data_IF_657797427234
#
_entry.id   IF_657797427234
#
_cell.length_a   1.000
_cell.length_b   1.000
_cell.length_c   1.000
_cell.angle_alpha   90.00
_cell.angle_beta   90.00
_cell.angle_gamma   90.00
#
_symmetry.space_group_name_H-M   'P 1'
#
loop_
_entity.id
_entity.type
_entity.pdbx_description
1 polymer ?
#
# COMPACT_ATOMS: atom_id res chain seq x y z
N UNK A 1 -9.07 -6.35 -28.50
CA UNK A 1 -8.95 -4.95 -29.02
C UNK A 1 -8.37 -4.13 -27.64
N UNK A 2 -6.84 -4.04 -27.41
CA UNK A 2 -5.94 -3.12 -26.58
C UNK A 2 -6.90 -1.74 -27.06
N UNK A 3 -7.10 -1.28 -25.53
CA UNK A 3 -7.34 0.33 -25.32
C UNK A 3 -6.69 1.09 -24.87
N UNK A 4 -6.14 2.06 -24.85
CA UNK A 4 -5.36 3.25 -23.67
C UNK A 4 -6.25 4.09 -23.57
N UNK A 5 -6.64 4.22 -22.37
CA UNK A 5 -7.62 4.92 -21.56
C UNK A 5 -6.34 6.34 -20.50
N UNK A 6 -6.65 7.85 -20.88
CA UNK A 6 -6.21 8.70 -20.39
C UNK A 6 -7.23 9.46 -19.61
N UNK A 7 -7.01 9.76 -18.89
CA UNK A 7 -7.43 10.97 -17.68
C UNK A 7 -6.21 11.96 -17.13
N UNK A 8 -7.17 13.28 -17.61
CA UNK A 8 -6.33 14.42 -17.19
C UNK A 8 -6.99 15.43 -16.24
N UNK A 9 -6.45 15.77 -14.83
CA UNK A 9 -6.99 16.68 -14.07
C UNK A 9 -6.26 17.83 -14.00
N UNK A 10 -6.33 18.79 -12.86
CA UNK A 10 -5.93 20.12 -12.54
C UNK A 10 -4.08 19.87 -11.81
N UNK A 11 -4.30 18.70 -11.04
CA UNK A 11 -3.12 17.93 -10.07
C UNK A 11 -2.62 17.16 -10.69
N UNK A 12 -2.31 16.01 -11.90
CA UNK A 12 -1.74 15.56 -12.75
C UNK A 12 -2.67 14.39 -13.67
N UNK A 13 -1.84 13.69 -13.89
CA UNK A 13 -2.51 12.95 -15.25
C UNK A 13 -2.33 10.90 -14.93
N UNK A 14 -3.31 10.54 -15.71
CA UNK A 14 -2.98 9.36 -15.77
C UNK A 14 -3.52 8.36 -16.69
N UNK A 15 -2.88 7.12 -17.09
CA UNK A 15 -3.33 6.32 -17.84
C UNK A 15 -3.51 4.96 -17.63
N UNK A 16 -4.42 4.13 -18.15
CA UNK A 16 -4.58 2.36 -17.90
C UNK A 16 -4.35 1.77 -19.31
N UNK A 17 -4.61 0.74 -19.32
CA UNK A 17 -4.63 0.01 -20.29
C UNK A 17 -6.09 -1.15 -20.27
N UNK A 18 -7.23 -1.18 -21.38
CA UNK A 18 -8.15 -1.68 -21.41
C UNK A 18 -8.04 -2.62 -22.27
N UNK A 19 -8.69 -4.04 -22.04
CA UNK A 19 -8.46 -5.44 -22.60
C UNK A 19 -10.02 -5.82 -23.18
N UNK A 20 -10.28 -5.58 -24.18
CA UNK A 20 -11.27 -6.60 -24.58
C UNK A 20 -11.05 -7.27 -25.26
N UNK A 21 -10.92 -8.64 -23.79
CA UNK A 21 -10.92 -10.18 -24.08
C UNK A 21 -12.16 -10.20 -24.17
N UNK A 22 -12.80 -11.79 -24.63
CA UNK A 22 -13.83 -12.35 -23.80
C UNK A 22 -13.79 -13.97 -23.67
N UNK A 23 -12.49 -14.07 -23.21
CA UNK A 23 -12.43 -15.25 -22.45
C UNK A 23 -10.80 -14.54 -21.39
N UNK A 24 -10.81 -15.57 -20.18
CA UNK A 24 -9.80 -15.22 -19.50
C UNK A 24 -8.80 -15.16 -20.15
N UNK A 25 -7.64 -14.33 -20.11
CA UNK A 25 -6.07 -14.53 -20.54
C UNK A 25 -5.09 -14.40 -19.79
N UNK A 26 -3.84 -14.91 -19.78
CA UNK A 26 -2.98 -14.64 -19.10
C UNK A 26 -1.87 -13.53 -19.64
N UNK A 27 -1.59 -12.77 -18.83
CA UNK A 27 -1.05 -11.71 -18.57
C UNK A 27 0.61 -12.16 -17.96
N UNK A 28 1.79 -11.70 -18.94
CA UNK A 28 2.79 -11.95 -18.08
C UNK A 28 3.84 -10.54 -18.21
N UNK A 29 3.16 -9.71 -18.72
CA UNK A 29 4.48 -8.32 -18.41
C UNK A 29 3.19 -7.00 -19.21
N UNK A 30 3.78 -6.36 -18.61
CA UNK A 30 3.72 -5.43 -19.40
C UNK A 30 4.73 -4.23 -19.33
N UNK A 31 4.49 -3.61 -20.76
CA UNK A 31 6.12 -2.61 -21.64
C UNK A 31 6.02 -1.47 -21.22
N UNK A 32 5.13 -0.95 -20.41
CA UNK A 32 4.96 0.74 -19.69
C UNK A 32 5.95 1.20 -19.28
N UNK A 33 6.71 2.18 -19.71
CA UNK A 33 8.28 2.86 -19.43
C UNK A 33 7.87 4.15 -19.46
N UNK A 34 8.46 4.76 -18.41
CA UNK A 34 8.84 6.27 -18.09
C UNK A 34 10.14 6.82 -18.05
N UNK A 35 10.20 7.61 -19.40
CA UNK A 35 11.91 8.45 -19.24
C UNK A 35 12.02 10.02 -18.10
N UNK A 36 12.72 10.25 -17.79
CA UNK A 36 13.06 11.66 -17.06
C UNK A 36 14.29 11.91 -17.40
N UNK A 37 14.44 12.70 -17.11
CA UNK A 37 15.84 13.17 -17.20
C UNK A 37 16.96 12.77 -16.54
N UNK A 38 18.10 12.47 -16.88
CA UNK A 38 19.37 11.93 -15.83
C UNK A 38 19.74 12.93 -14.85
N UNK A 39 19.11 14.44 -14.55
CA UNK A 39 20.04 15.02 -13.56
C UNK A 39 18.33 15.01 -12.89
N UNK A 40 17.50 14.26 -12.61
CA UNK A 40 16.29 14.55 -12.02
C UNK A 40 16.91 14.41 -10.43
N UNK A 41 16.13 15.00 -9.83
CA UNK A 41 16.31 14.42 -8.49
C UNK A 41 15.01 14.00 -8.08
N UNK A 42 15.26 12.40 -7.10
CA UNK A 42 14.13 11.43 -6.91
C UNK A 42 14.44 11.05 -5.15
N UNK A 43 13.02 10.95 -4.89
CA UNK A 43 12.94 9.94 -3.13
C UNK A 43 12.62 8.95 -4.01
N UNK A 44 13.28 7.51 -3.46
CA UNK A 44 12.79 6.37 -3.83
C UNK A 44 13.46 5.60 -2.45
N UNK A 45 12.17 4.08 -2.82
CA UNK A 45 12.64 3.10 -1.48
C UNK A 45 13.00 2.45 -2.91
N UNK A 46 14.34 1.36 -2.42
CA UNK A 46 15.07 0.31 -2.93
C UNK A 46 13.80 -0.88 -2.77
N UNK A 47 13.68 -1.82 -3.49
CA UNK A 47 12.67 -3.14 -3.38
C UNK A 47 12.44 -3.70 -2.01
N UNK A 48 11.30 -4.01 -1.36
CA UNK A 48 11.82 -4.70 0.08
C UNK A 48 10.57 -5.13 -0.09
N UNK A 49 10.46 -6.25 0.58
CA UNK A 49 8.69 -7.68 0.18
C UNK A 49 8.00 -6.33 1.22
N UNK A 50 8.57 -5.96 2.90
CA UNK A 50 7.46 -5.89 3.65
C UNK A 50 7.47 -4.27 3.58
N UNK A 51 7.79 -3.37 2.62
CA UNK A 51 8.09 -1.92 2.59
C UNK A 51 8.16 -0.61 3.47
N UNK A 52 9.41 -1.41 4.84
CA UNK A 52 9.93 -1.23 5.65
C UNK A 52 11.03 -0.41 5.36
N UNK A 53 11.35 0.97 4.76
CA UNK A 53 12.21 1.43 4.75
C UNK A 53 12.64 2.88 4.23
N UNK A 54 13.75 3.57 3.93
CA UNK A 54 13.66 5.32 3.86
C UNK A 54 13.89 5.33 2.14
N UNK A 55 13.15 6.49 2.25
CA UNK A 55 12.78 7.10 0.37
C UNK A 55 14.46 7.71 0.89
N UNK A 56 15.92 7.95 0.65
CA UNK A 56 16.86 8.44 0.29
C UNK A 56 16.81 9.35 -0.66
N UNK A 57 16.97 10.58 -1.35
CA UNK A 57 17.10 11.28 -1.75
C UNK A 57 18.42 10.80 -3.20
N UNK A 58 17.88 10.38 -4.48
CA UNK A 58 19.04 10.07 -5.69
C UNK A 58 19.38 10.97 -6.54
N UNK A 59 20.07 11.43 -7.22
CA UNK A 59 20.27 12.04 -8.72
C UNK A 59 20.32 10.47 -9.67
N UNK A 60 19.28 10.73 -10.63
CA UNK A 60 19.38 9.32 -11.54
C UNK A 60 20.69 8.50 -11.96
N UNK A 61 21.12 9.94 -12.56
CA UNK A 61 22.24 9.66 -13.36
C UNK A 61 23.50 8.68 -11.93
N UNK A 62 23.48 8.75 -10.71
CA UNK A 62 24.13 8.36 -10.02
C UNK A 62 23.69 6.21 -9.29
N UNK A 63 22.89 6.14 -10.40
CA UNK A 63 22.82 4.74 -10.09
C UNK A 63 22.96 3.92 -10.92
N UNK A 64 24.20 3.34 -10.60
CA UNK A 64 25.34 2.76 -11.17
C UNK A 64 24.76 1.11 -11.19
N UNK A 65 23.84 0.97 -10.62
CA UNK A 65 23.76 -1.14 -10.71
C UNK A 65 22.24 -0.70 -10.99
N UNK A 66 21.51 -1.91 -12.07
CA UNK A 66 20.19 -2.30 -12.13
C UNK A 66 19.68 -2.67 -10.70
N UNK A 67 18.12 -1.75 -10.75
CA UNK A 67 17.49 -1.53 -9.13
C UNK A 67 16.16 -1.61 -9.30
N UNK A 68 15.40 -1.72 -8.27
CA UNK A 68 13.94 -1.83 -8.27
C UNK A 68 13.58 -1.11 -7.50
N UNK A 69 12.47 -0.14 -7.36
CA UNK A 69 12.24 0.89 -6.01
C UNK A 69 10.18 0.12 -6.39
N UNK A 70 10.55 0.77 -4.87
CA UNK A 70 8.61 0.64 -4.52
C UNK A 70 8.19 1.85 -4.77
N UNK A 71 6.57 1.89 -5.10
CA UNK A 71 6.12 3.01 -5.03
C UNK A 71 5.69 3.64 -3.58
N UNK A 72 5.44 4.79 -3.82
CA UNK A 72 5.55 5.88 -4.65
C UNK A 72 6.70 6.31 -4.76
N UNK A 73 7.12 6.81 -6.19
CA UNK A 73 8.57 7.59 -6.26
C UNK A 73 8.50 9.28 -6.37
N UNK A 74 8.97 9.90 -6.08
CA UNK A 74 8.88 11.26 -5.80
C UNK A 74 10.17 12.07 -6.33
N UNK A 75 9.87 12.79 -7.58
CA UNK A 75 10.53 13.17 -7.91
C UNK A 75 10.65 14.53 -8.15
N UNK A 76 11.95 15.26 -8.55
CA UNK A 76 11.97 17.02 -8.97
C UNK A 76 13.10 16.87 -9.97
N UNK A 77 12.02 18.04 -11.06
CA UNK A 77 12.86 18.73 -12.58
C UNK A 77 12.72 19.92 -12.39
N UNK A 78 13.74 20.36 -12.85
CA UNK A 78 13.58 21.86 -13.50
C UNK A 78 12.52 22.77 -12.26
N UNK A 79 12.38 22.76 -10.99
CA UNK A 79 11.21 23.16 -9.96
C UNK A 79 9.50 22.48 -10.35
N UNK A 80 9.77 21.20 -11.35
CA UNK A 80 8.38 20.82 -11.34
C UNK A 80 8.34 19.47 -10.64
N UNK A 81 7.76 18.79 -9.27
CA UNK A 81 7.28 17.79 -8.45
C UNK A 81 6.63 17.09 -9.01
N UNK A 82 6.59 15.46 -9.08
CA UNK A 82 5.59 14.97 -9.81
C UNK A 82 6.24 13.58 -8.99
N UNK A 83 5.16 12.89 -8.33
CA UNK A 83 5.11 11.49 -7.93
C UNK A 83 4.01 10.72 -8.81
N UNK A 84 5.19 9.43 -9.22
CA UNK A 84 3.97 8.18 -9.80
C UNK A 84 4.04 7.19 -8.34
N UNK A 85 2.76 7.25 -9.07
CA UNK A 85 2.33 6.09 -7.97
C UNK A 85 1.23 5.17 -9.30
N UNK A 86 0.39 3.81 -8.49
CA UNK A 86 -0.55 3.90 -8.53
C UNK A 86 -1.73 4.10 -8.10
N UNK A 87 -3.14 3.94 -8.84
CA UNK A 87 -4.80 3.55 -8.44
C UNK A 87 -5.26 2.86 -8.94
N UNK A 88 -6.17 2.57 -8.50
CA UNK A 88 -7.64 1.30 -8.96
C UNK A 88 -6.79 -0.24 -8.87
N UNK A 89 -5.98 -0.64 -7.73
CA UNK A 89 -5.17 -1.72 -8.01
C UNK A 89 -6.15 -2.92 -7.78
N UNK A 90 -6.94 -3.90 -8.06
CA UNK A 90 -8.22 -4.90 -7.52
C UNK A 90 -7.86 -5.92 -8.31
N UNK A 91 -8.24 -5.53 -9.28
CA UNK A 91 -7.88 -7.45 -10.16
C UNK A 91 -6.16 -8.08 -10.90
N UNK A 92 -5.44 -7.46 -10.18
CA UNK A 92 -3.96 -7.39 -10.53
C UNK A 92 -3.08 -6.98 -9.84
N UNK A 93 -1.73 -7.70 -10.01
CA UNK A 93 -0.59 -7.49 -8.57
C UNK A 93 -0.55 -5.98 -8.47
N UNK A 94 -0.02 -5.57 -8.33
CA UNK A 94 0.94 -3.97 -7.75
C UNK A 94 2.07 -3.97 -8.51
N UNK A 95 2.40 -3.40 -9.16
CA UNK A 95 3.84 -2.76 -9.49
C UNK A 95 4.56 -2.06 -8.57
N UNK A 96 5.69 -2.15 -9.85
CA UNK A 96 7.08 -1.87 -9.34
C UNK A 96 7.67 -1.07 -10.05
N UNK A 97 8.71 -0.45 -9.78
CA UNK A 97 9.90 0.11 -11.09
C UNK A 97 11.09 -0.65 -10.78
N UNK A 98 11.16 -1.06 -12.13
CA UNK A 98 12.84 -1.18 -12.55
C UNK A 98 13.70 -0.44 -13.21
N UNK A 99 15.20 -0.19 -13.14
CA UNK A 99 15.72 0.36 -13.72
C UNK A 99 17.24 -0.22 -14.06
N UNK A 100 17.40 0.06 -15.46
CA UNK A 100 19.00 -0.32 -15.69
C UNK A 100 19.90 1.02 -15.16
N UNK A 101 21.20 0.39 -14.85
CA UNK A 101 22.46 1.27 -15.24
C UNK A 101 22.56 2.21 -15.79
N UNK A 102 23.22 3.71 -15.31
CA UNK A 102 22.88 4.56 -16.53
C UNK A 102 22.04 5.11 -17.46
N UNK A 103 20.34 4.58 -16.95
CA UNK A 103 19.39 5.12 -17.89
C UNK A 103 18.75 5.77 -17.17
N UNK A 104 17.54 6.77 -17.94
CA UNK A 104 17.14 7.43 -17.25
C UNK A 104 15.46 6.95 -16.86
N UNK A 105 15.11 5.61 -17.69
CA UNK A 105 14.09 4.80 -17.59
C UNK A 105 13.75 4.08 -17.13
N UNK A 106 12.45 3.88 -16.21
CA UNK A 106 11.87 3.37 -15.47
C UNK A 106 11.02 2.08 -16.41
N UNK A 107 11.20 1.33 -16.11
CA UNK A 107 10.32 -0.09 -16.74
C UNK A 107 9.52 -0.35 -15.42
N UNK A 108 7.73 -0.39 -15.72
CA UNK A 108 6.77 -1.17 -14.83
C UNK A 108 7.36 -2.16 -14.89
N UNK A 109 7.03 -3.09 -13.88
CA UNK A 109 7.51 -4.91 -13.35
C UNK A 109 6.65 -4.85 -12.90
N UNK A 110 6.18 -6.28 -12.29
CA UNK A 110 5.69 -7.08 -11.67
C UNK A 110 6.43 -7.90 -10.34
N UNK A 111 6.01 -8.17 -9.46
CA UNK A 111 6.91 -8.95 -8.47
C UNK A 111 7.44 -10.29 -9.16
N UNK A 112 8.81 -10.66 -8.76
CA UNK A 112 9.00 -12.14 -8.98
C UNK A 112 7.89 -13.06 -9.33
N UNK A 113 7.43 -13.34 -7.84
CA UNK A 113 6.29 -14.26 -7.34
C UNK A 113 4.65 -13.62 -8.11
N UNK A 114 4.84 -12.49 -9.00
CA UNK A 114 3.73 -12.36 -10.02
C UNK A 114 4.41 -12.16 -10.90
N UNK A 115 4.88 -13.45 -11.36
CA UNK A 115 5.33 -13.33 -12.92
C UNK A 115 3.80 -13.23 -13.96
N UNK A 116 2.75 -13.91 -13.83
CA UNK A 116 1.72 -14.35 -14.78
C UNK A 116 0.99 -14.46 -13.67
N UNK A 117 -0.23 -13.48 -14.20
CA UNK A 117 -2.12 -14.03 -13.30
C UNK A 117 -2.77 -14.43 -14.80
N UNK A 118 -3.91 -14.73 -14.90
CA UNK A 118 -5.43 -14.23 -15.45
C UNK A 118 -5.70 -13.30 -15.05
N UNK A 119 -6.19 -12.21 -16.28
CA UNK A 119 -6.94 -11.48 -16.59
C UNK A 119 -8.13 -11.88 -16.80
N UNK A 120 -9.62 -11.80 -16.75
CA UNK A 120 -10.80 -11.77 -16.28
C UNK A 120 -11.45 -11.31 -17.39
N UNK A 121 -12.76 -11.58 -18.36
CA UNK A 121 -13.17 -10.85 -19.15
C UNK A 121 -13.41 -9.31 -18.99
N UNK A 122 -13.13 -8.29 -19.94
CA UNK A 122 -12.91 -6.96 -19.97
C UNK A 122 -11.73 -6.56 -18.84
N UNK A 123 -11.05 -7.21 -18.90
CA UNK A 123 -9.93 -6.47 -18.06
C UNK A 123 -9.03 -5.57 -17.96
N UNK A 124 -8.88 -4.24 -17.00
CA UNK A 124 -8.63 -3.38 -16.90
C UNK A 124 -7.02 -3.35 -16.22
N UNK A 125 -6.27 -2.54 -16.53
CA UNK A 125 -4.85 -2.20 -15.20
C UNK A 125 -5.36 -1.52 -14.43
N UNK A 126 -4.03 -1.68 -13.20
CA UNK A 126 -4.42 -0.06 -12.50
C UNK A 126 -4.34 1.35 -13.24
N UNK A 127 -4.26 2.26 -12.71
CA UNK A 127 -3.54 3.62 -13.44
C UNK A 127 -2.38 3.53 -12.73
N UNK A 128 -1.54 4.10 -14.25
CA UNK A 128 -0.45 4.73 -13.91
C UNK A 128 -0.53 6.05 -13.75
N UNK A 129 -0.35 6.70 -12.43
CA UNK A 129 -0.65 7.80 -11.88
C UNK A 129 1.00 8.52 -11.95
N UNK A 130 0.62 9.89 -12.46
CA UNK A 130 1.40 10.93 -11.61
C UNK A 130 1.06 12.46 -11.29
N UNK A 131 1.18 12.34 -10.41
CA UNK A 131 0.37 13.55 -9.76
C UNK A 131 1.65 14.57 -10.10
N UNK A 132 1.31 16.21 -10.39
CA UNK A 132 1.95 17.28 -10.71
C UNK A 132 1.54 18.29 -9.72
N UNK A 133 2.68 19.19 -9.30
CA UNK A 133 2.78 20.34 -8.85
C UNK A 133 4.26 21.11 -8.77
N UNK A 134 3.48 22.58 -8.75
CA UNK A 134 5.02 23.33 -8.92
C UNK A 134 5.82 23.54 -6.92
N UNK A 135 4.93 23.31 -5.92
CA UNK A 135 5.26 22.71 -4.85
C UNK A 135 4.90 21.60 -4.23
N UNK A 136 5.54 21.28 -3.19
CA UNK A 136 5.20 19.73 -2.77
C UNK A 136 4.37 19.86 -1.94
N UNK A 137 3.82 20.79 -1.83
CA UNK A 137 2.38 21.03 -0.82
C UNK A 137 1.12 20.16 -2.14
N UNK A 138 1.52 20.76 -3.08
CA UNK A 138 0.15 20.26 -4.40
C UNK A 138 0.41 19.06 -4.54
N UNK A 139 1.48 18.33 -4.37
CA UNK A 139 1.41 16.82 -4.32
C UNK A 139 0.72 16.28 -2.99
N UNK A 140 0.79 16.64 -1.87
CA UNK A 140 0.62 16.45 -0.32
C UNK A 140 -0.96 16.68 -0.54
N UNK A 141 -1.81 17.78 -1.25
CA UNK A 141 -2.91 17.91 -1.03
C UNK A 141 -3.53 17.26 -2.36
N UNK A 142 -3.06 16.65 -3.53
CA UNK A 142 -3.80 16.04 -4.93
C UNK A 142 -5.03 14.81 -4.05
N UNK A 143 -5.79 15.21 -5.34
CA UNK A 143 -6.76 13.69 -4.24
C UNK A 143 -7.31 13.04 -5.90
N UNK A 144 -5.82 12.84 -6.49
CA UNK A 144 -6.06 12.37 -8.30
C UNK A 144 -6.03 10.67 -7.54
N UNK A 145 -5.41 10.00 -6.42
CA UNK A 145 -5.73 9.02 -6.55
C UNK A 145 -7.22 8.53 -5.93
N UNK A 146 -7.51 9.00 -5.04
CA UNK A 146 -8.96 8.95 -5.13
C UNK A 146 -10.24 9.12 -6.16
N UNK A 147 -9.38 10.44 -6.99
CA UNK A 147 -10.66 10.67 -8.32
C UNK A 147 -10.67 9.57 -9.32
N UNK A 148 -9.63 8.29 -9.29
CA UNK A 148 -8.90 7.51 -10.25
C UNK A 148 -9.52 6.10 -9.42
N UNK A 149 -10.12 6.23 -7.90
CA UNK A 149 -10.37 5.23 -7.48
C UNK A 149 -12.07 5.15 -8.13
N UNK A 150 -12.91 3.84 -7.74
CA UNK A 150 -14.46 3.82 -7.96
C UNK A 150 -14.99 4.28 -5.92
N UNK A 151 -15.93 5.07 -6.42
CA UNK A 151 -16.70 5.35 -5.09
C UNK A 151 -17.18 4.35 -4.46
N UNK A 152 -16.94 4.46 -3.26
CA UNK A 152 -17.42 2.91 -1.93
C UNK A 152 -18.76 2.92 -2.29
N UNK A 153 -18.94 1.16 -2.29
CA UNK A 153 -20.59 0.67 -2.18
C UNK A 153 -21.30 0.88 -1.38
N UNK A 154 -20.19 0.75 0.21
CA UNK A 154 -20.77 0.58 1.24
C UNK A 154 -21.93 1.73 1.70
N UNK A 155 -22.76 1.71 1.94
CA UNK A 155 -24.02 2.32 2.29
C UNK A 155 -24.13 2.77 3.83
N UNK A 156 -23.51 1.90 4.75
CA UNK A 156 -23.74 2.32 6.06
C UNK A 156 -21.76 2.16 6.66
N UNK A 157 -21.63 3.16 6.62
CA UNK A 157 -20.29 3.24 7.31
C UNK A 157 -20.29 4.10 8.71
N UNK A 158 -21.36 3.97 9.16
CA UNK A 158 -21.60 5.21 10.66
C UNK A 158 -20.69 3.80 12.02
N UNK A 159 -20.53 2.60 11.89
CA UNK A 159 -19.98 1.65 12.45
C UNK A 159 -17.78 2.27 12.66
N UNK A 160 -17.78 2.87 10.99
CA UNK A 160 -16.06 3.25 11.06
C UNK A 160 -15.68 4.62 12.13
N UNK A 161 -15.09 4.20 12.68
CA UNK A 161 -14.73 5.75 13.92
C UNK A 161 -13.28 5.57 13.76
N UNK A 162 -12.94 6.86 14.08
CA UNK A 162 -11.39 6.92 14.06
C UNK A 162 -11.23 7.34 15.33
N UNK A 163 -10.46 6.92 15.95
CA UNK A 163 -9.87 6.96 17.58
C UNK A 163 -8.44 6.74 17.67
N UNK A 164 -7.72 6.59 18.81
CA UNK A 164 -6.62 6.04 19.46
C UNK A 164 -6.07 4.68 19.28
N UNK A 165 -5.69 3.82 19.17
CA UNK A 165 -5.30 2.97 19.71
C UNK A 165 -4.43 2.10 20.57
N UNK A 166 -4.64 1.80 21.47
CA UNK A 166 -3.65 0.85 22.47
C UNK A 166 -2.92 -0.50 21.38
N UNK A 167 -1.78 -0.07 20.75
CA UNK A 167 -0.90 -1.02 20.13
C UNK A 167 0.20 -2.08 20.55
N UNK A 168 0.31 -3.03 21.10
CA UNK A 168 1.01 -3.06 22.47
C UNK A 168 2.20 -3.74 21.41
N UNK A 169 2.18 -4.56 20.30
CA UNK A 169 3.34 -4.98 19.82
C UNK A 169 4.79 -4.10 19.70
N UNK A 170 4.85 -3.19 19.84
CA UNK A 170 5.98 -2.07 19.98
C UNK A 170 6.79 -1.47 21.28
N UNK A 171 5.64 -2.06 21.93
CA UNK A 171 5.87 -1.69 23.45
C UNK A 171 6.59 -3.09 23.87
N UNK A 172 6.02 -3.94 23.81
CA UNK A 172 5.97 -5.16 24.55
C UNK A 172 5.25 -6.72 23.17
N UNK A 173 6.83 -6.86 22.68
CA UNK A 173 6.73 -7.90 21.43
C UNK A 173 6.04 -9.21 21.47
N UNK A 174 5.95 -9.62 22.98
CA UNK A 174 5.39 -10.85 23.52
C UNK A 174 3.60 -10.75 23.83
N UNK A 175 3.13 -9.10 24.00
CA UNK A 175 2.04 -9.05 24.32
C UNK A 175 0.86 -9.38 24.08
N UNK A 176 0.56 -9.87 22.51
CA UNK A 176 -0.26 -10.67 21.73
C UNK A 176 -0.19 -11.95 22.11
N UNK A 177 0.63 -12.79 22.55
CA UNK A 177 0.61 -14.13 22.72
C UNK A 177 0.13 -14.45 24.24
N UNK A 178 -0.48 -13.73 24.92
CA UNK A 178 -0.89 -13.65 26.57
C UNK A 178 -2.26 -12.84 26.79
N UNK A 179 -3.12 -12.99 26.98
CA UNK A 179 -4.50 -12.37 27.19
C UNK A 179 -4.56 -11.73 28.56
N UNK A 180 -3.94 -12.17 29.09
CA UNK A 180 -3.98 -11.18 30.19
C UNK A 180 -3.07 -10.01 30.49
N UNK A 181 -1.94 -10.41 29.25
CA UNK A 181 -1.36 -9.02 29.23
C UNK A 181 -2.38 -7.79 27.89
N UNK A 182 -2.52 -8.44 27.27
CA UNK A 182 -3.65 -7.83 26.63
C UNK A 182 -4.97 -7.02 27.06
N UNK A 183 -5.38 -7.78 28.07
CA UNK A 183 -6.39 -7.16 29.14
C UNK A 183 -5.73 -6.00 29.99
N UNK A 184 -3.94 -6.12 30.26
CA UNK A 184 -3.60 -4.60 30.49
C UNK A 184 -3.71 -3.31 29.67
N UNK A 185 -3.63 -3.65 28.14
CA UNK A 185 -3.77 -2.64 27.73
C UNK A 185 -4.97 -2.27 27.45
N UNK A 186 -6.11 -3.23 27.29
CA UNK A 186 -7.55 -2.67 27.16
C UNK A 186 -7.41 -1.74 28.59
N UNK A 187 -7.13 -2.20 29.59
CA UNK A 187 -7.33 -1.11 31.10
C UNK A 187 -6.59 0.25 30.96
N UNK A 188 -5.01 0.36 30.06
CA UNK A 188 -5.15 1.73 29.68
C UNK A 188 -5.45 2.24 28.50
N UNK A 189 -5.99 1.75 27.53
CA UNK A 189 -6.58 2.34 26.51
C UNK A 189 -7.51 2.91 27.31
N UNK A 190 -8.76 2.45 28.38
CA UNK A 190 -9.65 2.55 28.98
C UNK A 190 -9.27 4.08 30.05
N UNK A 191 -8.00 3.70 30.57
CA UNK A 191 -7.25 5.30 31.39
C UNK A 191 -6.86 6.53 30.59
N UNK A 192 -6.64 6.05 29.59
CA UNK A 192 -6.00 7.25 28.59
C UNK A 192 -7.38 7.61 27.85
N UNK A 193 -8.81 7.32 28.00
CA UNK A 193 -9.42 7.56 27.10
C UNK A 193 -9.30 7.44 25.58
N UNK A 194 -8.70 6.25 25.61
CA UNK A 194 -8.22 5.66 23.74
C UNK A 194 -9.65 4.92 23.42
N UNK A 195 -9.79 4.73 22.14
CA UNK A 195 -10.91 4.05 21.88
C UNK A 195 -10.46 3.05 21.16
N UNK A 196 -9.71 2.38 21.07
CA UNK A 196 -9.52 0.86 20.59
C UNK A 196 -8.26 0.44 20.91
N UNK A 197 -8.06 -1.39 21.16
CA UNK A 197 -7.12 -1.75 21.26
C UNK A 197 -6.70 -2.89 20.14
N UNK A 198 -5.79 -2.69 19.83
CA UNK A 198 -4.91 -3.27 18.28
C UNK A 198 -4.68 -4.82 18.78
N UNK A 199 -4.21 -5.54 18.29
CA UNK A 199 -3.72 -6.57 18.56
C UNK A 199 -3.10 -7.48 17.12
N UNK A 200 -2.24 -8.13 17.23
CA UNK A 200 -1.75 -8.60 15.85
C UNK A 200 -1.57 -9.65 16.09
N UNK A 201 -2.77 -10.77 14.70
CA UNK A 201 -3.15 -12.35 15.28
C UNK A 201 -1.78 -12.96 14.89
N UNK A 202 -1.33 -12.59 13.71
CA UNK A 202 0.26 -13.34 13.09
C UNK A 202 1.57 -13.90 14.71
N UNK A 203 1.07 -13.06 15.61
CA UNK A 203 2.18 -13.35 16.85
C UNK A 203 1.08 -13.90 17.64
N UNK A 204 0.08 -14.05 17.91
CA UNK A 204 -0.58 -15.28 18.83
C UNK A 204 -0.38 -16.70 18.96
N UNK A 205 0.55 -17.23 19.98
CA UNK A 205 1.01 -18.79 20.07
C UNK A 205 2.17 -19.31 19.38
N UNK A 206 2.76 -17.74 18.78
CA UNK A 206 4.65 -18.44 18.78
C UNK A 206 5.32 -17.21 18.91
N UNK A 207 6.34 -17.53 19.70
CA UNK A 207 7.45 -16.74 19.29
C UNK A 207 8.42 -16.22 18.04
N UNK A 208 7.62 -16.79 17.09
CA UNK A 208 7.99 -16.39 15.79
C UNK A 208 6.87 -17.81 14.66
N UNK A 209 5.70 -16.51 14.73
CA UNK A 209 5.15 -17.30 13.30
C UNK A 209 4.28 -18.61 13.23
N UNK A 210 3.29 -18.52 13.58
CA UNK A 210 2.34 -20.00 13.66
C UNK A 210 1.27 -19.81 12.27
N UNK A 211 1.13 -20.86 11.34
CA UNK A 211 0.70 -20.96 10.34
C UNK A 211 -1.04 -21.21 11.10
N UNK A 212 -1.54 -20.77 12.30
CA UNK A 212 -2.70 -21.22 12.95
C UNK A 212 -4.09 -19.77 12.29
N UNK A 213 -4.98 -20.69 11.59
CA UNK A 213 -6.20 -19.90 11.45
C UNK A 213 -6.51 -19.09 12.99
N UNK A 214 -7.47 -18.39 12.76
CA UNK A 214 -7.90 -17.06 13.74
C UNK A 214 -8.87 -18.24 14.36
N UNK A 215 -9.62 -19.28 13.79
CA UNK A 215 -10.46 -20.16 14.88
C UNK A 215 -9.74 -21.29 15.69
N UNK A 216 -8.57 -21.14 15.81
CA UNK A 216 -7.68 -22.05 16.73
C UNK A 216 -7.33 -20.62 17.68
N UNK A 217 -7.61 -19.92 17.79
CA UNK A 217 -7.49 -18.76 19.07
C UNK A 217 -8.66 -18.53 19.59
N UNK A 218 -9.12 -19.59 20.66
CA UNK A 218 -10.27 -19.94 21.55
C UNK A 218 -10.29 -18.19 22.45
N UNK A 219 -9.43 -17.47 22.78
CA UNK A 219 -9.61 -16.36 23.40
C UNK A 219 -10.00 -15.41 23.27
N UNK A 220 -10.14 -14.84 21.96
CA UNK A 220 -10.39 -13.94 21.55
C UNK A 220 -11.87 -13.23 21.56
N UNK A 221 -12.93 -14.78 21.77
CA UNK A 221 -14.34 -13.70 22.57
C UNK A 221 -13.87 -13.24 24.23
N UNK A 222 -13.57 -13.68 24.63
CA UNK A 222 -13.14 -13.06 26.63
C UNK A 222 -12.40 -12.01 25.99
N UNK A 223 -11.06 -12.07 25.45
CA UNK A 223 -10.63 -10.43 25.30
C UNK A 223 -12.08 -9.44 24.67
N UNK A 224 -12.96 -9.87 23.62
CA UNK A 224 -13.19 -8.85 23.18
C UNK A 224 -14.27 -8.09 24.43
N UNK A 225 -15.29 -9.59 24.82
CA UNK A 225 -15.84 -9.35 25.83
C UNK A 225 -15.49 -8.11 27.20
N UNK A 226 -14.22 -8.72 28.23
CA UNK A 226 -13.43 -7.71 28.38
C UNK A 226 -13.04 -6.44 28.45
N UNK A 227 -13.05 -6.13 26.68
CA UNK A 227 -12.88 -4.87 26.45
C UNK A 227 -13.96 -3.93 25.97
N UNK A 228 -15.12 -4.86 25.81
CA UNK A 228 -16.79 -3.78 25.58
C UNK A 228 -16.95 -3.36 27.10
N UNK A 229 -16.67 -4.72 28.08
CA UNK A 229 -17.33 -3.74 29.50
C UNK A 229 -16.33 -2.67 29.29
N UNK A 230 -15.28 -2.05 28.82
CA UNK A 230 -14.73 -1.11 29.37
C UNK A 230 -15.11 0.03 28.39
N UNK A 231 -15.87 -0.08 27.10
CA UNK A 231 -15.99 0.68 26.16
C UNK A 231 -14.79 0.68 25.14
N UNK A 232 -14.20 -0.67 25.39
CA UNK A 232 -12.93 -0.29 23.98
C UNK A 232 -13.51 -1.20 23.27
N UNK A 233 -12.99 -0.33 21.59
CA UNK A 233 -12.97 -1.19 20.76
C UNK A 233 -12.04 -2.39 20.18
N UNK A 234 -12.02 -3.67 19.64
CA UNK A 234 -11.00 -4.67 19.92
C UNK A 234 -10.59 -4.72 17.73
N UNK A 235 -9.92 -4.37 17.23
CA UNK A 235 -9.23 -5.00 15.76
C UNK A 235 -8.03 -5.61 16.13
N UNK A 236 -8.24 -6.73 14.91
CA UNK A 236 -7.11 -7.66 14.69
C UNK A 236 -6.40 -7.41 13.69
N UNK A 237 -4.85 -7.41 13.43
CA UNK A 237 -4.09 -6.98 11.91
C UNK A 237 -3.73 -8.47 12.18
N UNK A 238 -3.32 -8.94 10.94
CA UNK A 238 -3.46 -10.39 10.44
C UNK A 238 -2.44 -9.75 8.88
N UNK A 239 -1.65 -10.59 8.36
CA UNK A 239 -0.75 -10.96 7.53
C UNK A 239 -0.70 -11.80 6.47
#
# INVERSE_FOLDING_TARGET
LLKVVCRAYDDGVAFRYELGNQEPVTIRHELTECTLSDETHTWMMDWIKDYENFYPERVLDTITRPTEFLFPVLTLQDKQWMLMTEAEVYSMPAMHLSKEPKSATFHYVYAPEDSAFVAEPSFKTSWKTFIMGQNIGDIVESSLVENLNPSTDFSDMDWIKPGVAAFPWWGNYLANSYIDTLKMYVDLAAEMKWEWLEFDVSLINTPFHSSKEWEDVTWIPELTAYAREKNILVYGWDE
#
